data_IF_894109610535
#
_entry.id   IF_894109610535
#
_cell.length_a   1.000
_cell.length_b   1.000
_cell.length_c   1.000
_cell.angle_alpha   90.00
_cell.angle_beta   90.00
_cell.angle_gamma   90.00
#
_symmetry.space_group_name_H-M   'P 1'
#
loop_
_entity.id
_entity.type
_entity.pdbx_description
1 polymer ?
#
# COMPACT_ATOMS: atom_id res chain seq x y z
N UNK A 1 2.63 -6.51 -19.72
CA UNK A 1 3.08 -6.46 -18.03
C UNK A 1 3.61 -8.17 -17.62
N UNK A 2 4.85 -8.10 -18.09
CA UNK A 2 5.71 -9.06 -16.88
C UNK A 2 5.38 -8.82 -15.76
N UNK A 3 6.24 -10.20 -14.91
CA UNK A 3 6.61 -9.63 -13.39
C UNK A 3 7.45 -8.84 -13.03
N UNK A 4 8.64 -8.61 -13.86
CA UNK A 4 9.36 -7.58 -14.25
C UNK A 4 9.43 -6.30 -14.13
N UNK A 5 8.31 -6.82 -14.99
CA UNK A 5 7.83 -4.98 -15.27
C UNK A 5 7.05 -4.64 -14.36
N UNK A 6 6.10 -5.29 -14.14
CA UNK A 6 5.18 -4.38 -12.54
C UNK A 6 6.01 -4.19 -11.36
N UNK A 7 6.97 -5.24 -11.24
CA UNK A 7 7.72 -4.99 -9.92
C UNK A 7 8.25 -3.60 -10.30
N UNK A 8 8.86 -3.30 -11.14
CA UNK A 8 9.55 -2.02 -11.90
C UNK A 8 8.56 -0.66 -11.51
N UNK A 9 7.57 -0.85 -12.44
CA UNK A 9 6.37 -0.36 -11.73
C UNK A 9 5.92 0.25 -11.01
N UNK A 10 6.00 -0.74 -9.97
CA UNK A 10 5.68 -1.05 -8.44
C UNK A 10 6.40 0.00 -7.53
N UNK A 11 7.93 -0.29 -8.16
CA UNK A 11 8.69 0.33 -7.25
C UNK A 11 8.97 1.88 -7.16
N UNK A 12 8.55 2.09 -8.70
CA UNK A 12 8.43 3.98 -9.62
C UNK A 12 7.37 4.24 -8.31
N UNK A 13 6.53 3.58 -8.14
CA UNK A 13 5.04 4.22 -7.99
C UNK A 13 5.33 4.40 -6.38
N UNK A 14 5.76 3.84 -5.22
CA UNK A 14 6.42 3.70 -3.93
C UNK A 14 7.08 4.77 -4.07
N UNK A 15 8.07 5.18 -4.73
CA UNK A 15 9.38 5.77 -4.69
C UNK A 15 8.31 7.50 -4.58
N UNK A 16 7.53 6.98 -5.72
CA UNK A 16 6.71 8.98 -5.66
C UNK A 16 6.15 8.87 -4.84
N UNK A 17 4.82 8.16 -4.07
CA UNK A 17 4.27 8.31 -3.46
C UNK A 17 4.76 8.39 -2.28
N UNK A 18 6.36 7.97 -1.40
CA UNK A 18 7.33 7.94 -0.80
C UNK A 18 7.84 9.63 -0.64
N UNK A 19 7.56 10.47 -1.77
CA UNK A 19 8.36 11.80 -2.40
C UNK A 19 7.47 12.55 -1.69
N UNK A 20 6.28 12.63 -1.42
CA UNK A 20 5.23 13.46 -1.17
C UNK A 20 4.91 13.51 0.26
N UNK A 21 3.86 14.67 0.62
CA UNK A 21 3.70 15.06 1.69
C UNK A 21 2.28 13.90 2.42
N UNK A 22 2.52 13.34 2.85
CA UNK A 22 1.47 12.10 3.70
C UNK A 22 -0.25 12.92 4.09
N UNK A 23 -0.11 14.03 4.25
CA UNK A 23 -1.21 14.79 4.89
C UNK A 23 -2.11 15.33 3.89
N UNK A 24 -1.50 15.32 2.56
CA UNK A 24 -2.16 16.12 1.13
C UNK A 24 -3.00 14.59 0.61
N UNK A 25 -2.53 13.57 1.27
CA UNK A 25 -3.41 12.25 0.86
C UNK A 25 -4.59 11.79 1.83
N UNK A 26 -5.78 11.44 1.05
CA UNK A 26 -6.86 10.86 2.19
C UNK A 26 -6.43 10.47 2.93
N UNK A 27 -6.97 9.97 4.29
CA UNK A 27 -7.03 9.05 4.75
C UNK A 27 -7.09 7.80 4.77
N UNK A 28 -8.30 7.30 4.03
CA UNK A 28 -8.94 6.05 3.30
C UNK A 28 -7.57 5.67 2.22
N UNK A 29 -6.83 6.35 1.63
CA UNK A 29 -6.21 6.49 0.70
C UNK A 29 -5.04 5.89 1.11
N UNK A 30 -4.31 6.14 2.05
CA UNK A 30 -3.17 6.04 2.78
C UNK A 30 -3.49 4.85 3.31
N UNK A 31 -4.79 3.95 3.98
CA UNK A 31 -4.52 2.71 4.34
C UNK A 31 -4.83 2.08 3.40
N UNK A 32 -5.09 1.74 2.46
CA UNK A 32 -5.21 1.15 0.96
C UNK A 32 -3.80 1.26 0.64
N UNK A 33 -2.58 2.28 0.49
CA UNK A 33 -1.73 2.33 0.01
C UNK A 33 -0.91 1.05 0.66
N UNK A 34 -1.11 1.95 2.31
CA UNK A 34 -0.02 0.77 3.41
C UNK A 34 -0.34 -0.42 2.96
N UNK A 35 -1.48 -0.87 3.10
CA UNK A 35 -2.29 -2.26 3.12
C UNK A 35 -1.82 -3.02 1.59
N UNK A 36 -2.06 -2.23 0.43
CA UNK A 36 -1.62 -3.03 -0.65
C UNK A 36 -0.13 -2.73 -0.76
N UNK A 37 1.00 -2.06 0.13
CA UNK A 37 2.02 -2.29 0.24
C UNK A 37 2.78 -3.44 0.84
N UNK A 38 1.76 -3.58 2.13
CA UNK A 38 2.20 -4.80 3.05
C UNK A 38 2.09 -5.79 2.51
N UNK A 39 0.98 -6.36 1.11
CA UNK A 39 0.58 -7.51 0.85
C UNK A 39 1.73 -7.62 -0.12
N UNK A 40 1.95 -6.32 -1.10
CA UNK A 40 2.96 -6.52 -2.06
C UNK A 40 4.37 -7.50 -1.73
N UNK A 41 4.81 -6.60 -0.34
CA UNK A 41 6.22 -7.10 -0.01
C UNK A 41 5.92 -8.24 1.01
N UNK A 42 4.75 -9.14 0.88
CA UNK A 42 4.52 -10.81 1.99
C UNK A 42 5.16 -10.16 3.07
N UNK A 43 4.87 -9.26 4.18
CA UNK A 43 5.22 -9.26 5.55
C UNK A 43 4.17 -9.77 6.36
N UNK A 44 4.80 -10.07 7.17
CA UNK A 44 3.33 -10.87 7.98
C UNK A 44 2.45 -9.95 8.48
N UNK A 45 1.72 -10.31 8.30
CA UNK A 45 -0.29 -9.72 8.27
C UNK A 45 -0.22 -8.59 9.92
N UNK A 46 0.19 -9.58 10.46
CA UNK A 46 0.22 -9.37 12.32
C UNK A 46 0.73 -10.00 13.00
N UNK A 47 2.06 -8.94 13.62
CA UNK A 47 2.47 -9.43 15.21
C UNK A 47 1.51 -8.71 15.93
N UNK A 48 2.17 -10.01 17.17
CA UNK A 48 0.90 -9.70 18.67
C UNK A 48 1.25 -8.45 19.06
N UNK A 49 2.33 -7.39 18.89
CA UNK A 49 2.86 -6.53 19.05
C UNK A 49 1.17 -5.54 18.49
N UNK A 50 0.72 -5.60 17.44
CA UNK A 50 -0.20 -4.87 16.93
C UNK A 50 -1.21 -4.59 18.01
N UNK A 51 -1.52 -5.80 18.71
CA UNK A 51 -2.70 -5.36 19.29
C UNK A 51 -2.26 -5.20 21.14
N UNK A 52 -1.16 -4.47 21.35
CA UNK A 52 -1.22 -3.77 22.91
C UNK A 52 -0.63 -2.53 22.81
N UNK A 53 -1.20 -1.78 22.03
CA UNK A 53 -1.56 -0.64 21.06
C UNK A 53 -3.68 -0.45 21.38
N UNK A 54 -4.37 0.27 22.70
CA UNK A 54 -5.52 0.78 22.37
C UNK A 54 -5.44 1.71 21.24
N UNK A 55 -4.88 1.84 20.21
CA UNK A 55 -4.70 3.06 19.20
C UNK A 55 -5.77 2.43 18.42
N UNK A 56 -6.65 3.26 18.31
CA UNK A 56 -7.41 3.25 16.87
C UNK A 56 -7.02 3.68 15.72
N UNK A 57 -5.97 3.83 15.70
CA UNK A 57 -4.99 3.98 14.03
C UNK A 57 -4.65 2.52 13.87
N UNK A 58 -4.03 2.00 14.81
CA UNK A 58 -4.03 0.44 14.58
C UNK A 58 -4.78 -0.38 14.12
N UNK A 59 -6.19 -0.31 15.10
CA UNK A 59 -7.37 -0.84 14.63
C UNK A 59 -7.73 -0.47 12.78
N UNK A 60 -7.99 0.93 12.62
CA UNK A 60 -8.02 0.68 11.18
C UNK A 60 -6.69 0.21 10.38
N UNK A 61 -5.34 0.31 10.62
CA UNK A 61 -4.49 -0.46 10.01
C UNK A 61 -5.04 -1.84 9.77
N UNK A 62 -4.81 -2.65 10.97
CA UNK A 62 -5.29 -3.98 10.69
C UNK A 62 -6.94 -4.47 9.80
N UNK A 63 -7.36 -3.34 10.02
CA UNK A 63 -8.97 -3.67 9.33
C UNK A 63 -8.80 -3.95 7.76
N UNK A 64 -7.79 -2.53 7.34
CA UNK A 64 -7.08 -2.64 5.86
C UNK A 64 -6.19 -3.98 5.32
N UNK A 65 -5.56 -4.10 6.23
CA UNK A 65 -4.59 -5.26 5.84
C UNK A 65 -5.93 -6.98 6.06
N UNK A 66 -6.44 -6.84 6.91
CA UNK A 66 -7.65 -8.35 6.68
C UNK A 66 -8.07 -7.99 5.06
N UNK A 67 -8.78 -7.31 4.69
CA UNK A 67 -9.86 -6.47 4.05
C UNK A 67 -8.51 -6.84 2.61
N UNK A 68 -7.25 -6.81 2.73
CA UNK A 68 -5.96 -7.35 1.15
C UNK A 68 -5.80 -8.73 1.38
N UNK A 69 -6.32 -9.90 2.53
CA UNK A 69 -5.70 -11.01 2.58
C UNK A 69 -5.60 -11.85 1.55
N UNK A 70 -7.08 -11.78 0.94
CA UNK A 70 -7.26 -12.35 -0.25
C UNK A 70 -6.88 -12.22 -1.51
N UNK A 71 -6.36 -11.16 -1.97
CA UNK A 71 -5.52 -10.64 -3.03
C UNK A 71 -4.29 -11.29 -3.44
N UNK A 72 -4.41 -11.19 -4.57
CA UNK A 72 -2.39 -12.07 -5.08
C UNK A 72 -1.45 -10.46 -4.87
N UNK A 73 -0.23 -11.07 -4.59
CA UNK A 73 0.81 -9.88 -4.50
C UNK A 73 1.13 -9.07 -6.14
N UNK A 74 0.36 -9.32 -6.95
CA UNK A 74 0.34 -8.91 -8.36
C UNK A 74 -0.72 -8.09 -8.34
N UNK A 75 -1.67 -8.41 -7.84
CA UNK A 75 -3.08 -7.46 -7.78
C UNK A 75 -2.59 -6.50 -6.88
N UNK A 76 -2.15 -6.98 -5.87
CA UNK A 76 -1.87 -5.77 -4.48
C UNK A 76 -0.88 -4.46 -5.25
N UNK A 77 0.04 -5.12 -5.91
CA UNK A 77 0.87 -4.00 -6.72
C UNK A 77 0.25 -3.41 -7.67
N UNK A 78 -0.95 -4.24 -8.58
CA UNK A 78 -1.65 -3.17 -9.74
C UNK A 78 -2.11 -2.20 -9.02
N UNK A 79 -2.77 -2.54 -7.96
CA UNK A 79 -4.18 -1.13 -7.44
C UNK A 79 -3.25 -0.43 -6.12
N UNK A 80 -2.19 -0.21 -5.79
CA UNK A 80 -1.31 0.66 -5.22
C UNK A 80 -0.83 1.40 -6.22
N UNK A 81 -0.45 0.66 -7.63
CA UNK A 81 0.62 1.80 -9.12
C UNK A 81 -1.01 2.65 -9.31
N UNK A 82 -2.13 1.85 -9.15
CA UNK A 82 -3.49 3.16 -9.82
C UNK A 82 -4.11 3.15 -8.90
N UNK A 83 -3.93 4.03 -7.59
CA UNK A 83 -4.16 4.68 -6.31
C UNK A 83 -3.15 5.63 -6.46
N UNK A 84 -1.97 5.54 -6.48
CA UNK A 84 -0.02 6.42 -7.22
C UNK A 84 -0.73 7.27 -8.71
N UNK A 85 -0.81 6.55 -9.37
CA UNK A 85 -1.55 7.06 -10.91
C UNK A 85 -2.70 8.25 -10.92
N UNK A 86 -3.78 8.08 -10.28
CA UNK A 86 -4.64 8.70 -9.56
C UNK A 86 -4.55 10.40 -9.17
N UNK A 87 -3.69 9.95 -7.91
CA UNK A 87 -2.82 10.72 -7.11
C UNK A 87 -1.87 11.89 -7.95
N UNK A 88 -1.24 11.45 -8.58
CA UNK A 88 0.02 11.58 -9.06
C UNK A 88 -0.09 11.09 -10.33
N UNK A 89 -0.72 11.66 -11.69
CA UNK A 89 -0.12 11.21 -12.96
C UNK A 89 1.20 10.96 -13.32
N UNK A 90 1.45 10.11 -14.22
CA UNK A 90 2.68 9.92 -14.94
C UNK A 90 3.40 11.06 -15.72
N UNK A 91 4.41 11.43 -16.18
CA UNK A 91 5.63 10.43 -15.66
C UNK A 91 6.14 10.15 -14.39
N UNK A 92 6.65 9.18 -13.99
CA UNK A 92 7.52 9.12 -12.78
C UNK A 92 8.98 8.91 -13.25
N UNK A 93 10.15 8.77 -12.07
CA UNK A 93 11.30 8.35 -12.90
C UNK A 93 11.50 7.41 -11.64
#
# INVERSE_FOLDING_TARGET
MTEKELDIDFNNAFAKASSEEQSLVPPDLQLHLYAYYKRAINEPYVSNRSFESNDLRSAFKMNALIQVQSISKAEAKRRYIKIVEKLYPKPWQ
#
